data_IF_114186458324
#
_entry.id   IF_114186458324
#
_cell.length_a   1.000
_cell.length_b   1.000
_cell.length_c   1.000
_cell.angle_alpha   90.00
_cell.angle_beta   90.00
_cell.angle_gamma   90.00
#
_symmetry.space_group_name_H-M   'P 1'
#
loop_
_entity.id
_entity.type
_entity.pdbx_description
1 polymer ?
#
# COMPACT_ATOMS: atom_id res chain seq x y z
N UNK A 1 -25.72 -15.63 11.57
CA UNK A 1 -25.16 -14.49 10.61
C UNK A 1 -24.45 -14.05 9.85
N UNK A 2 -25.46 -14.28 8.55
CA UNK A 2 -24.93 -13.89 7.27
C UNK A 2 -24.95 -12.46 6.93
N UNK A 3 -24.00 -11.82 7.36
CA UNK A 3 -23.89 -9.82 7.47
C UNK A 3 -23.28 -9.85 6.10
N UNK A 4 -24.40 -9.41 4.90
CA UNK A 4 -24.03 -8.62 3.85
C UNK A 4 -22.79 -8.85 2.49
N UNK A 5 -23.20 -9.30 1.29
CA UNK A 5 -23.06 -9.40 0.09
C UNK A 5 -22.34 -8.00 -0.19
N UNK A 6 -21.71 -7.34 1.02
CA UNK A 6 -20.90 -6.04 0.62
C UNK A 6 -19.90 -6.40 -0.59
N UNK A 7 -19.81 -5.34 -1.69
CA UNK A 7 -18.81 -5.92 -3.13
C UNK A 7 -17.99 -5.93 -2.66
N UNK A 8 -16.96 -7.20 -2.95
CA UNK A 8 -16.07 -7.59 -2.79
C UNK A 8 -14.83 -6.34 -2.47
N UNK A 9 -14.33 -5.94 -1.58
CA UNK A 9 -13.81 -4.68 -0.63
C UNK A 9 -12.29 -6.09 -0.18
N UNK A 10 -10.85 -5.81 -1.31
CA UNK A 10 -10.15 -6.72 -1.22
C UNK A 10 -8.93 -5.81 -1.09
N UNK A 11 -9.04 -5.61 0.20
CA UNK A 11 -8.11 -5.13 1.25
C UNK A 11 -6.71 -6.16 2.12
N UNK A 12 -7.08 -7.45 1.57
CA UNK A 12 -6.24 -8.30 1.93
C UNK A 12 -5.09 -8.40 1.56
N UNK A 13 -4.33 -8.71 2.73
CA UNK A 13 -2.55 -8.36 2.54
C UNK A 13 -1.67 -9.13 1.27
N UNK A 14 -1.05 -8.65 0.45
CA UNK A 14 -0.57 -9.40 -0.99
C UNK A 14 0.80 -9.20 -0.76
N UNK A 15 1.49 -10.37 -1.22
CA UNK A 15 2.76 -10.73 -1.18
C UNK A 15 3.28 -9.68 -2.06
N UNK A 16 4.57 -8.87 -2.22
CA UNK A 16 5.41 -8.33 -3.18
C UNK A 16 6.55 -8.63 -2.61
N UNK A 17 7.37 -8.71 -4.12
CA UNK A 17 9.04 -9.09 -4.20
C UNK A 17 9.79 -8.06 -3.48
N UNK A 18 9.29 -6.77 -3.58
CA UNK A 18 10.37 -5.54 -3.17
C UNK A 18 9.64 -4.34 -1.96
N UNK A 19 8.64 -4.85 -1.93
CA UNK A 19 7.71 -3.77 -0.92
C UNK A 19 7.29 -4.69 0.03
N UNK A 20 6.38 -4.00 1.15
CA UNK A 20 5.33 -4.95 2.21
C UNK A 20 4.60 -4.31 2.42
N UNK A 21 3.13 -4.22 2.24
CA UNK A 21 2.14 -3.67 2.70
C UNK A 21 1.49 -4.38 3.59
N UNK A 22 1.23 -3.11 4.60
CA UNK A 22 0.51 -3.63 5.66
C UNK A 22 -1.00 -2.90 5.58
N UNK A 23 -2.06 -4.05 5.33
CA UNK A 23 -3.33 -3.34 5.79
C UNK A 23 -3.88 -2.92 6.82
N UNK A 24 -4.46 -1.56 7.14
CA UNK A 24 -4.88 -1.21 8.06
C UNK A 24 -6.31 -1.57 8.51
N UNK A 25 -7.23 -2.09 7.77
CA UNK A 25 -8.94 -2.62 8.23
C UNK A 25 -9.54 -3.41 7.21
N UNK A 26 -10.40 -4.13 7.20
CA UNK A 26 -10.99 -4.77 6.15
C UNK A 26 -11.49 -4.19 5.47
N UNK A 27 -11.74 -2.95 5.34
CA UNK A 27 -11.95 -2.71 3.65
C UNK A 27 -11.38 -1.50 3.05
N UNK A 28 -10.45 -1.29 3.72
CA UNK A 28 -9.77 -0.02 2.93
C UNK A 28 -7.95 0.45 3.36
N UNK A 29 -6.97 0.33 3.35
CA UNK A 29 -6.23 1.18 3.46
C UNK A 29 -4.62 0.41 3.92
N UNK A 30 -3.44 0.84 3.54
CA UNK A 30 -2.61 -0.11 3.74
C UNK A 30 -1.33 0.66 4.30
N UNK A 31 -0.11 -0.03 5.07
CA UNK A 31 1.30 1.24 5.68
C UNK A 31 2.35 0.50 4.42
N UNK A 32 2.86 1.05 3.44
CA UNK A 32 4.21 0.31 3.04
C UNK A 32 5.38 0.63 3.44
N UNK A 33 6.10 -0.22 3.67
CA UNK A 33 7.19 -0.75 4.68
C UNK A 33 8.28 -1.39 3.57
N UNK A 34 9.71 -0.83 3.68
CA UNK A 34 10.73 -1.20 3.11
C UNK A 34 11.14 -0.60 1.63
N UNK A 35 10.95 0.93 1.88
CA UNK A 35 11.45 1.48 0.72
C UNK A 35 11.37 2.72 1.53
N UNK A 36 11.98 3.95 0.19
CA UNK A 36 12.44 5.14 0.39
C UNK A 36 12.01 5.67 -0.78
N UNK A 37 10.64 7.10 -0.71
CA UNK A 37 10.47 7.96 -1.47
C UNK A 37 11.03 8.28 -2.71
N UNK A 38 12.30 8.87 -1.64
CA UNK A 38 13.36 9.79 -2.85
C UNK A 38 13.88 8.32 -3.17
N UNK A 39 14.13 7.29 -3.13
CA UNK A 39 14.76 6.53 -4.37
C UNK A 39 14.55 5.09 -4.31
N UNK A 40 13.41 5.08 -5.41
CA UNK A 40 12.57 4.06 -5.51
C UNK A 40 13.05 3.19 -7.01
N UNK A 41 12.93 2.12 -7.09
CA UNK A 41 13.44 1.56 -8.34
C UNK A 41 11.99 1.55 -8.89
N UNK A 42 12.24 1.13 -10.34
CA UNK A 42 10.93 1.31 -11.26
C UNK A 42 10.28 0.02 -11.34
N UNK A 43 10.72 -1.33 -10.39
CA UNK A 43 9.78 -2.43 -9.86
C UNK A 43 9.33 -1.99 -8.28
N UNK A 44 9.70 -1.35 -7.83
CA UNK A 44 9.01 -1.03 -6.46
C UNK A 44 8.36 0.25 -6.54
N UNK A 45 8.22 1.30 -7.71
CA UNK A 45 7.04 2.06 -8.06
C UNK A 45 5.64 1.17 -8.81
N UNK A 46 5.85 0.43 -9.56
CA UNK A 46 4.82 -0.47 -10.11
C UNK A 46 3.92 -1.49 -8.83
N UNK A 47 4.56 -1.89 -7.96
CA UNK A 47 4.43 -1.99 -6.71
C UNK A 47 3.88 -1.62 -5.91
N UNK A 48 4.15 0.09 -5.85
CA UNK A 48 3.50 1.04 -4.97
C UNK A 48 2.16 1.14 -5.60
N UNK A 49 2.45 1.36 -7.03
CA UNK A 49 1.44 1.67 -7.84
C UNK A 49 -0.53 0.91 -7.68
N UNK A 50 0.16 -0.66 -7.83
CA UNK A 50 -0.44 -1.67 -7.59
C UNK A 50 -1.03 -1.93 -6.05
N UNK A 51 -0.23 -1.53 -5.32
CA UNK A 51 -0.74 -0.98 -3.51
C UNK A 51 -1.83 -0.64 -3.49
N UNK A 52 -1.11 1.21 -4.05
CA UNK A 52 -2.64 1.25 -4.17
C UNK A 52 -3.79 1.63 -4.49
N UNK A 53 -3.81 0.73 -5.84
CA UNK A 53 -5.37 0.15 -6.33
C UNK A 53 -6.22 -0.65 -5.28
N UNK A 54 -5.17 -1.49 -4.87
CA UNK A 54 -5.76 -2.50 -4.04
C UNK A 54 -5.91 -1.95 -2.99
N UNK A 55 -5.46 -1.30 -2.05
CA UNK A 55 -5.45 -0.81 -0.19
C UNK A 55 -6.49 0.63 -0.66
N UNK A 56 -6.60 0.94 -1.72
CA UNK A 56 -7.13 2.30 -1.93
C UNK A 56 -6.66 3.88 -1.16
N UNK A 57 -6.00 3.48 -0.41
CA UNK A 57 -5.34 4.74 0.31
C UNK A 57 -3.96 3.96 0.82
N UNK A 58 -2.53 4.89 0.81
CA UNK A 58 -1.64 3.70 1.29
C UNK A 58 -0.62 5.05 2.09
N UNK A 59 0.07 5.01 2.97
CA UNK A 59 0.76 5.88 3.64
C UNK A 59 2.40 5.31 3.87
N UNK A 60 3.02 6.13 4.02
CA UNK A 60 4.51 5.58 4.57
C UNK A 60 5.08 6.25 5.72
N UNK A 61 5.90 5.97 6.78
CA UNK A 61 6.27 5.80 7.85
C UNK A 61 7.89 6.40 7.51
N UNK A 62 8.05 6.98 8.71
CA UNK A 62 9.69 7.77 8.60
C UNK A 62 10.13 7.85 7.02
N UNK A 63 9.78 8.90 6.40
CA UNK A 63 10.13 9.68 5.04
C UNK A 63 10.62 10.78 5.22
N UNK A 64 11.72 11.25 5.33
CA UNK A 64 12.40 12.07 5.14
C UNK A 64 12.61 13.08 3.96
N UNK A 65 11.45 13.65 3.16
CA UNK A 65 11.20 14.74 2.16
C UNK A 65 11.15 15.87 2.49
N UNK A 66 11.64 16.59 1.49
CA UNK A 66 11.90 18.31 1.48
C UNK A 66 10.90 17.99 0.10
N UNK A 67 11.10 19.87 -0.05
CA UNK A 67 9.85 19.96 -1.14
C UNK A 67 10.93 20.45 -2.16
N UNK A 68 11.83 20.34 -2.28
CA UNK A 68 12.52 20.50 -4.04
C UNK A 68 13.66 19.83 -4.21
N UNK A 69 13.69 18.55 -3.19
CA UNK A 69 14.19 17.00 -3.70
C UNK A 69 13.14 16.05 -4.51
#
# INVERSE_FOLDING_TARGET
MKLHSAGLFDNLAKDYAHIRAVPLAAAMGAEIQGVRISNLTDAQFAEIRHALFRHKMIYFRDQDITHAD
#
